data_IF_500729965086
#
_entry.id   IF_500729965086
#
_cell.length_a   1.000
_cell.length_b   1.000
_cell.length_c   1.000
_cell.angle_alpha   90.00
_cell.angle_beta   90.00
_cell.angle_gamma   90.00
#
_symmetry.space_group_name_H-M   'P 1'
#
loop_
_entity.id
_entity.type
_entity.pdbx_description
1 polymer ?
#
# COMPACT_ATOMS: atom_id res chain seq x y z
N UNK A 1 5.97 -4.27 -30.70
CA UNK A 1 5.25 -3.24 -29.83
C UNK A 1 4.20 -4.21 -28.68
N UNK A 2 4.26 -4.05 -27.61
CA UNK A 2 3.48 -4.79 -26.72
C UNK A 2 2.26 -4.91 -26.94
N UNK A 3 1.26 -5.83 -26.14
CA UNK A 3 0.24 -5.33 -26.10
C UNK A 3 -0.33 -5.80 -24.41
N UNK A 4 -1.16 -5.06 -24.01
CA UNK A 4 -1.47 -5.03 -22.51
C UNK A 4 -2.25 -6.01 -22.60
N UNK A 5 -1.95 -7.08 -22.09
CA UNK A 5 -2.61 -8.47 -21.93
C UNK A 5 -2.64 -8.78 -20.61
N UNK A 6 -1.56 -7.88 -19.60
CA UNK A 6 -0.92 -8.56 -18.38
C UNK A 6 -1.93 -7.69 -17.37
N UNK A 7 -2.91 -7.95 -16.83
CA UNK A 7 -3.01 -6.47 -15.32
C UNK A 7 -2.21 -6.77 -14.27
N UNK A 8 -2.15 -5.89 -13.33
CA UNK A 8 -1.25 -5.52 -12.43
C UNK A 8 -1.76 -6.71 -11.69
N UNK A 9 -0.81 -7.09 -10.47
CA UNK A 9 -1.00 -8.24 -9.54
C UNK A 9 -0.25 -7.55 -8.39
N UNK A 10 -0.93 -7.40 -7.54
CA UNK A 10 -0.38 -7.05 -5.76
C UNK A 10 0.55 -7.94 -5.27
N UNK A 11 1.80 -8.35 -4.84
CA UNK A 11 2.46 -9.43 -4.13
C UNK A 11 1.70 -9.78 -2.92
N UNK A 12 0.85 -9.18 -2.48
CA UNK A 12 0.14 -9.70 -1.35
C UNK A 12 -1.24 -8.94 -1.27
N UNK A 13 -2.32 -9.68 -1.10
CA UNK A 13 -3.79 -8.91 -1.33
C UNK A 13 -4.08 -8.70 0.05
N UNK A 14 -3.60 -8.38 1.13
CA UNK A 14 -3.53 -7.92 2.57
C UNK A 14 -2.57 -7.60 3.26
N UNK A 15 -2.13 -6.30 3.15
CA UNK A 15 -1.52 -5.44 4.47
C UNK A 15 -2.15 -5.45 5.17
N UNK A 16 -0.95 -5.33 6.90
CA UNK A 16 -1.37 -5.15 7.87
C UNK A 16 0.22 -4.78 8.77
N UNK A 17 -0.08 -3.41 9.44
CA UNK A 17 0.61 -2.49 10.11
C UNK A 17 0.27 -2.26 11.32
N UNK A 18 0.86 -2.32 12.70
CA UNK A 18 0.70 -1.19 13.43
C UNK A 18 1.63 -0.09 13.91
N UNK A 19 1.10 1.29 13.96
CA UNK A 19 1.70 2.78 14.22
C UNK A 19 1.35 2.89 15.33
N UNK A 20 2.51 4.21 15.81
CA UNK A 20 2.00 4.78 17.00
C UNK A 20 0.98 6.13 16.48
N UNK A 21 -0.25 6.28 17.86
CA UNK A 21 -0.70 7.45 17.38
C UNK A 21 -0.28 8.68 17.51
N UNK A 22 1.72 8.91 17.88
CA UNK A 22 2.47 9.55 18.00
C UNK A 22 3.22 9.74 16.91
N UNK A 23 2.87 9.24 15.76
CA UNK A 23 3.53 9.16 14.16
C UNK A 23 2.86 10.32 13.62
N UNK A 24 4.17 11.21 12.90
CA UNK A 24 4.15 12.00 12.59
C UNK A 24 3.74 12.54 11.30
N UNK A 25 2.75 13.46 11.14
CA UNK A 25 2.24 13.92 9.78
C UNK A 25 3.26 13.45 8.58
N UNK A 26 3.29 13.21 7.50
CA UNK A 26 3.74 12.76 6.44
C UNK A 26 5.27 12.03 6.66
N UNK A 27 4.74 10.86 7.65
CA UNK A 27 5.59 9.97 7.60
C UNK A 27 5.07 8.87 7.14
N UNK A 28 5.65 8.03 6.59
CA UNK A 28 6.12 6.93 5.19
C UNK A 28 5.64 5.68 6.27
N UNK A 29 4.54 5.03 6.28
CA UNK A 29 4.04 3.78 6.97
C UNK A 29 4.50 2.37 6.22
N UNK A 30 4.25 1.95 5.18
CA UNK A 30 4.35 0.90 4.40
C UNK A 30 4.05 1.33 3.16
N UNK A 31 4.83 0.35 2.10
CA UNK A 31 4.99 0.38 0.83
C UNK A 31 4.18 -0.92 0.60
N UNK A 32 3.29 -0.44 -0.41
CA UNK A 32 2.37 -1.60 -1.29
C UNK A 32 3.02 -2.02 -2.61
N UNK A 33 3.21 -3.08 -2.95
CA UNK A 33 3.74 -3.29 -4.42
C UNK A 33 3.07 -4.05 -5.35
N UNK A 34 2.73 -3.42 -6.72
CA UNK A 34 1.95 -4.52 -7.73
C UNK A 34 3.19 -4.72 -8.72
N UNK A 35 2.68 -5.61 -9.16
CA UNK A 35 3.72 -6.05 -10.39
C UNK A 35 2.94 -6.64 -11.75
N UNK A 36 3.30 -5.70 -13.03
CA UNK A 36 2.79 -6.04 -14.30
C UNK A 36 3.60 -6.91 -14.84
N UNK A 37 3.25 -7.57 -15.97
CA UNK A 37 4.37 -9.08 -16.68
C UNK A 37 4.25 -7.91 -17.99
N UNK A 38 3.15 -7.10 -18.83
CA UNK A 38 3.85 -6.06 -19.76
C UNK A 38 5.22 -5.47 -20.27
N UNK A 39 5.22 -4.84 -20.86
CA UNK A 39 6.46 -3.66 -21.54
C UNK A 39 6.43 -2.44 -21.55
N UNK A 40 7.37 -1.67 -20.88
CA UNK A 40 7.14 -0.27 -21.03
C UNK A 40 5.89 0.60 -20.42
N UNK A 41 5.48 1.38 -21.49
CA UNK A 41 4.05 2.46 -20.51
C UNK A 41 3.06 0.90 -20.22
N UNK A 42 2.90 -0.27 -21.05
CA UNK A 42 2.14 -1.14 -20.29
C UNK A 42 2.22 -1.29 -18.91
N UNK A 43 3.76 -1.76 -18.47
CA UNK A 43 3.44 -2.37 -17.14
C UNK A 43 3.77 -0.67 -16.31
N UNK A 44 3.40 0.48 -16.95
CA UNK A 44 3.43 1.23 -16.17
C UNK A 44 2.57 1.15 -14.63
N UNK A 45 3.16 0.57 -13.48
CA UNK A 45 1.55 1.02 -12.52
C UNK A 45 1.73 2.41 -11.94
N UNK A 46 0.13 3.13 -11.89
CA UNK A 46 -0.16 3.93 -10.77
C UNK A 46 -0.96 3.71 -9.59
N UNK A 47 -0.67 3.90 -8.71
CA UNK A 47 -1.35 3.53 -7.45
C UNK A 47 -2.27 4.55 -6.74
N UNK A 48 -3.59 4.58 -5.90
CA UNK A 48 -4.42 5.34 -5.49
C UNK A 48 -5.13 4.57 -4.33
N UNK A 49 -5.88 5.28 -3.03
CA UNK A 49 -6.77 4.82 -2.28
C UNK A 49 -8.11 4.91 -3.23
N UNK A 50 -9.01 3.98 -2.86
CA UNK A 50 -10.42 4.07 -3.31
C UNK A 50 -11.41 4.59 -2.52
N UNK A 51 -11.88 5.53 -2.94
CA UNK A 51 -12.89 6.65 -2.50
C UNK A 51 -13.97 6.02 -1.68
N UNK A 52 -14.02 4.61 -1.57
CA UNK A 52 -15.34 4.06 -0.20
C UNK A 52 -14.43 3.38 0.78
N UNK A 53 -12.64 3.82 0.93
CA UNK A 53 -12.20 3.89 2.14
C UNK A 53 -12.75 5.35 2.91
N UNK A 54 -13.39 5.03 3.66
CA UNK A 54 -13.82 6.18 4.85
C UNK A 54 -12.72 7.37 5.21
N UNK A 55 -11.63 6.62 5.07
CA UNK A 55 -10.87 7.40 6.02
C UNK A 55 -9.89 8.00 4.89
N UNK A 56 -9.79 7.89 3.47
CA UNK A 56 -8.95 8.71 2.67
C UNK A 56 -8.35 10.15 2.67
N UNK A 57 -9.00 10.63 3.80
CA UNK A 57 -8.92 11.97 4.08
C UNK A 57 -7.36 12.04 5.46
N UNK A 58 -7.12 10.82 5.95
CA UNK A 58 -6.25 10.20 7.34
C UNK A 58 -4.95 10.24 6.53
N UNK A 59 -5.11 9.03 5.51
CA UNK A 59 -3.81 8.72 4.68
C UNK A 59 -4.33 9.16 3.34
N UNK A 60 -2.58 8.76 2.69
CA UNK A 60 -2.52 9.12 1.78
C UNK A 60 -1.32 8.14 0.86
N UNK A 61 -1.13 8.02 -0.37
CA UNK A 61 -0.49 7.02 -1.20
C UNK A 61 0.23 7.50 -2.29
N UNK A 62 1.39 7.90 -2.45
CA UNK A 62 2.56 8.55 -3.56
C UNK A 62 2.31 7.30 -4.91
N UNK A 63 1.57 7.79 -5.57
CA UNK A 63 1.12 7.24 -7.01
C UNK A 63 1.94 6.51 -7.82
N UNK A 64 3.57 6.75 -7.79
CA UNK A 64 4.55 6.14 -8.57
C UNK A 64 5.33 4.94 -7.97
N UNK A 65 5.12 4.96 -6.52
CA UNK A 65 5.74 4.37 -5.27
C UNK A 65 4.88 3.45 -4.43
N UNK A 66 3.53 3.50 -4.38
CA UNK A 66 2.94 2.60 -3.08
C UNK A 66 3.40 2.83 -1.77
N UNK A 67 3.85 3.97 -1.70
CA UNK A 67 4.30 4.60 -0.01
C UNK A 67 3.17 4.81 0.23
N UNK A 68 2.09 4.26 1.12
CA UNK A 68 1.35 4.77 2.27
C UNK A 68 1.97 5.90 2.84
N UNK A 69 1.58 6.79 3.67
CA UNK A 69 1.60 8.14 4.39
C UNK A 69 0.72 8.31 5.40
N UNK A 70 1.14 9.10 6.32
CA UNK A 70 0.04 9.59 7.07
C UNK A 70 -0.28 10.99 6.89
N UNK A 71 -1.36 11.19 6.48
CA UNK A 71 -2.08 12.85 5.89
C UNK A 71 -2.25 13.66 7.76
N UNK A 72 -3.01 12.96 8.49
CA UNK A 72 -3.39 13.44 10.06
C UNK A 72 -3.85 12.97 10.83
N UNK A 73 -3.03 13.93 11.79
CA UNK A 73 -2.59 13.17 13.49
C UNK A 73 -3.65 11.62 13.74
N UNK A 74 -3.28 11.02 14.30
CA UNK A 74 -3.43 9.77 14.93
C UNK A 74 -4.43 10.07 16.01
N UNK A 75 -5.57 9.38 16.84
CA UNK A 75 -5.77 9.62 17.79
C UNK A 75 -6.52 7.85 18.13
N UNK A 76 -6.03 7.29 19.49
CA UNK A 76 -6.24 5.84 19.15
C UNK A 76 -7.37 5.65 20.25
N UNK A 77 -8.28 6.70 21.25
CA UNK A 77 -8.92 6.58 21.66
C UNK A 77 -10.07 7.32 20.77
N UNK A 78 -9.91 8.15 20.15
CA UNK A 78 -11.10 8.07 18.66
C UNK A 78 -11.00 7.19 17.70
N UNK A 79 -10.18 6.54 17.16
CA UNK A 79 -9.77 5.32 16.60
C UNK A 79 -8.60 4.65 17.02
N UNK A 80 -8.75 3.49 16.42
CA UNK A 80 -7.64 2.16 16.92
C UNK A 80 -7.60 1.81 15.33
N UNK A 81 -8.64 1.30 14.70
CA UNK A 81 -8.38 0.78 13.40
C UNK A 81 -8.79 1.35 12.22
N UNK A 82 -8.02 1.39 11.29
CA UNK A 82 -8.44 1.91 9.71
C UNK A 82 -8.36 0.46 8.77
N UNK A 83 -9.32 0.83 7.88
CA UNK A 83 -8.99 -0.48 6.45
C UNK A 83 -9.23 0.42 5.49
N UNK A 84 -8.10 0.18 4.84
CA UNK A 84 -7.67 1.10 3.50
C UNK A 84 -8.25 0.22 2.13
N UNK A 85 -8.41 0.74 1.09
CA UNK A 85 -8.58 -0.02 -0.18
C UNK A 85 -7.52 0.33 -1.00
N UNK A 86 -6.21 0.12 -1.62
CA UNK A 86 -5.79 0.23 -2.64
C UNK A 86 -5.70 -0.35 -3.94
N UNK A 87 -6.00 0.51 -4.85
CA UNK A 87 -5.67 0.22 -6.37
C UNK A 87 -4.41 0.75 -7.06
N UNK A 88 -3.78 -0.55 -7.91
CA UNK A 88 -3.14 -0.53 -8.66
C UNK A 88 -3.87 -0.75 -10.14
N UNK A 89 -3.25 0.85 -10.84
CA UNK A 89 -3.75 0.24 -12.60
C UNK A 89 -2.95 0.74 -13.15
N UNK A 90 -2.65 -0.16 -14.08
CA UNK A 90 -1.56 -0.38 -15.56
C UNK A 90 -1.64 1.25 -16.48
N UNK A 91 -0.84 1.31 -17.13
CA UNK A 91 -1.28 2.13 -18.59
C UNK A 91 -1.43 2.28 -19.41
N UNK A 92 -1.88 0.42 -19.80
CA UNK A 92 -2.33 -0.20 -21.03
C UNK A 92 -3.28 0.51 -21.46
N UNK A 93 -4.19 -0.21 -22.72
CA UNK A 93 -4.92 0.14 -23.25
C UNK A 93 -6.08 -1.12 -23.75
N UNK A 94 -7.04 -1.91 -23.32
CA UNK A 94 -7.93 -1.45 -21.90
C UNK A 94 -6.54 -1.51 -20.62
N UNK A 95 -6.80 -0.37 -19.95
CA UNK A 95 -6.34 -0.57 -18.37
C UNK A 95 -6.75 -2.03 -17.68
N UNK A 96 -5.43 -2.34 -17.05
CA UNK A 96 -6.26 -3.55 -16.17
C UNK A 96 -6.05 -2.83 -14.49
N UNK A 97 -6.63 -3.40 -13.74
CA UNK A 97 -6.41 -2.90 -12.41
C UNK A 97 -6.77 -3.88 -11.48
N UNK A 98 -5.79 -4.10 -10.38
CA UNK A 98 -5.92 -4.78 -9.01
C UNK A 98 -6.24 -3.93 -8.16
N UNK A 99 -6.75 -4.71 -7.14
CA UNK A 99 -6.86 -4.06 -5.34
C UNK A 99 -6.44 -4.78 -4.24
N UNK A 100 -6.10 -4.19 -3.19
CA UNK A 100 -5.39 -4.80 -2.28
C UNK A 100 -6.38 -4.38 -0.89
N UNK A 101 -6.04 -5.11 0.40
CA UNK A 101 -6.58 -4.38 1.60
C UNK A 101 -5.44 -3.74 2.26
N UNK A 102 -6.17 -2.57 2.89
CA UNK A 102 -4.36 -2.24 4.05
C UNK A 102 -4.74 -2.19 5.52
N UNK A 103 -4.61 -2.84 6.72
CA UNK A 103 -5.00 -2.56 7.59
C UNK A 103 -4.01 -1.90 8.90
N UNK A 104 -4.29 -0.82 8.87
CA UNK A 104 -3.80 -0.16 9.71
C UNK A 104 -4.02 -0.05 11.15
N UNK A 105 -3.61 -0.80 12.35
CA UNK A 105 -3.85 -0.32 13.66
C UNK A 105 -2.64 0.59 14.13
N UNK A 106 -3.72 1.26 15.50
CA UNK A 106 -3.14 2.34 16.07
C UNK A 106 -2.63 2.02 17.25
N UNK A 107 -1.75 2.23 18.12
CA UNK A 107 -0.87 1.65 19.07
C UNK A 107 -0.84 2.83 19.69
N UNK A 108 -0.72 3.09 21.57
CA UNK A 108 -0.10 4.02 21.94
C UNK A 108 1.02 4.64 21.96
N UNK A 109 1.66 5.56 22.15
CA UNK A 109 2.75 6.42 22.28
C UNK A 109 3.90 5.58 22.17
N UNK A 110 4.04 4.66 23.14
CA UNK A 110 4.75 4.02 23.39
C UNK A 110 4.76 2.37 23.86
N UNK A 111 4.96 1.60 22.79
CA UNK A 111 4.66 0.69 22.36
C UNK A 111 4.84 0.14 20.86
N UNK A 112 6.23 -0.15 19.98
CA UNK A 112 5.99 -0.98 19.34
C UNK A 112 6.88 -1.03 17.90
N UNK A 113 8.58 -1.82 18.26
CA UNK A 113 9.53 -1.39 16.91
C UNK A 113 8.67 -2.02 15.85
N UNK A 114 9.57 -1.07 15.03
CA UNK A 114 9.15 -1.93 13.68
C UNK A 114 8.98 -3.20 12.93
N UNK A 115 7.68 -4.00 12.95
CA UNK A 115 7.85 -5.51 12.58
C UNK A 115 8.10 -5.46 11.04
N UNK A 116 9.19 -5.31 10.62
CA UNK A 116 9.50 -5.76 9.49
C UNK A 116 9.08 -7.21 8.55
N UNK A 117 7.85 -7.23 8.13
CA UNK A 117 7.04 -8.27 7.33
C UNK A 117 8.22 -8.82 5.90
N UNK A 118 8.89 -8.63 6.27
CA UNK A 118 10.05 -9.26 5.18
C UNK A 118 10.61 -11.06 5.76
N UNK A 119 9.25 -11.65 5.33
CA UNK A 119 10.00 -13.22 5.03
C UNK A 119 11.11 -13.37 4.07
N UNK A 120 12.35 -13.58 4.87
CA UNK A 120 13.59 -13.93 4.18
C UNK A 120 12.91 -14.27 2.58
N UNK A 121 13.45 -14.09 1.82
CA UNK A 121 13.63 -15.20 0.52
C UNK A 121 14.85 -16.00 0.70
N UNK A 122 14.62 -17.21 1.29
CA UNK A 122 15.54 -18.03 1.23
C UNK A 122 15.89 -18.43 -0.18
N UNK A 123 17.36 -18.55 -0.34
CA UNK A 123 17.63 -18.85 -2.04
C UNK A 123 19.21 -19.84 -1.29
N UNK A 124 18.97 -21.10 -1.64
CA UNK A 124 19.55 -22.18 -1.68
C UNK A 124 20.89 -22.19 -2.57
N UNK A 125 21.98 -21.15 -2.07
CA UNK A 125 23.44 -22.02 -3.18
C UNK A 125 23.86 -22.91 -3.16
N UNK A 126 24.22 -24.25 -3.99
CA UNK A 126 24.48 -25.49 -4.32
C UNK A 126 25.82 -25.48 -3.16
#
# INVERSE_FOLDING_TARGET
QDVNDNPPVFERTEYTVTVSESLPVNSQILQVTAVDLDTGNNARITYRLLADSQDHDVFGIFPNSGWLFLQRPLDRESRDRFSLRVAATDNGTPAGTATALVTVSVSDANDNDPIFSSEAYQFTVE
#
